data_IF_517364159503
#
_entry.id   IF_517364159503
#
_cell.length_a   1.000
_cell.length_b   1.000
_cell.length_c   1.000
_cell.angle_alpha   90.00
_cell.angle_beta   90.00
_cell.angle_gamma   90.00
#
_symmetry.space_group_name_H-M   'P 1'
#
loop_
_entity.id
_entity.type
_entity.pdbx_description
1 polymer ?
#
# COMPACT_ATOMS: atom_id res chain seq x y z
N UNK A 1 10.27 27.72 -10.66
CA UNK A 1 9.92 28.79 -11.99
C UNK A 1 8.54 28.14 -12.27
N UNK A 2 7.37 28.72 -12.07
CA UNK A 2 6.16 28.17 -12.69
C UNK A 2 6.27 28.58 -13.69
N UNK A 3 5.60 27.99 -15.16
CA UNK A 3 5.14 28.65 -16.12
C UNK A 3 3.55 28.35 -16.42
N UNK A 4 2.97 30.00 -16.59
CA UNK A 4 1.64 29.71 -16.87
C UNK A 4 1.01 30.07 -18.15
N UNK A 5 0.53 29.09 -18.93
CA UNK A 5 0.17 28.83 -20.37
C UNK A 5 -1.14 29.39 -20.58
N UNK A 6 -1.45 30.15 -21.29
CA UNK A 6 -2.20 30.84 -21.66
C UNK A 6 -2.98 30.56 -23.19
N UNK A 7 -3.71 30.13 -23.33
CA UNK A 7 -4.80 29.42 -24.83
C UNK A 7 -6.01 30.64 -24.97
N UNK A 8 -5.37 31.10 -26.21
CA UNK A 8 -6.02 31.73 -27.23
C UNK A 8 -6.66 31.39 -28.08
N UNK A 9 -8.45 32.14 -28.25
CA UNK A 9 -9.47 32.19 -29.11
C UNK A 9 -8.75 32.21 -30.62
N UNK A 10 -8.13 31.07 -30.97
CA UNK A 10 -7.95 31.70 -33.05
C UNK A 10 -9.02 31.51 -33.34
N UNK A 11 -9.98 32.81 -34.01
CA UNK A 11 -11.17 32.46 -34.81
C UNK A 11 -10.79 32.52 -36.42
N UNK A 12 -12.09 30.99 -36.63
CA UNK A 12 -12.14 30.25 -37.84
C UNK A 12 -10.86 29.59 -38.47
N UNK A 13 -11.30 28.75 -38.64
CA UNK A 13 -11.97 27.62 -39.76
C UNK A 13 -11.91 25.90 -39.71
N UNK A 14 -12.97 25.64 -39.37
CA UNK A 14 -13.44 23.93 -39.70
C UNK A 14 -11.98 23.02 -39.29
N UNK A 15 -11.25 23.32 -38.40
CA UNK A 15 -10.16 22.03 -38.34
C UNK A 15 -9.85 22.32 -36.91
N UNK A 16 -9.15 21.31 -36.25
CA UNK A 16 -9.64 20.59 -34.69
C UNK A 16 -8.72 21.59 -33.97
N UNK A 17 -9.07 22.69 -33.09
CA UNK A 17 -8.86 24.00 -32.62
C UNK A 17 -7.68 23.80 -31.75
N UNK A 18 -6.40 24.08 -32.73
CA UNK A 18 -4.64 24.20 -32.24
C UNK A 18 -4.49 25.60 -31.11
N UNK A 19 -5.21 24.62 -29.94
CA UNK A 19 -4.46 26.01 -28.61
C UNK A 19 -3.80 26.55 -29.01
N UNK A 20 -3.33 27.97 -28.97
CA UNK A 20 -2.48 28.87 -29.22
C UNK A 20 -1.46 29.08 -28.15
N UNK A 21 -0.21 28.90 -27.27
CA UNK A 21 -0.18 28.79 -26.10
C UNK A 21 0.78 30.17 -26.20
N UNK A 22 0.09 31.36 -25.27
CA UNK A 22 0.73 32.36 -25.49
C UNK A 22 1.45 33.01 -24.70
N UNK A 23 2.73 33.74 -24.25
CA UNK A 23 3.33 34.64 -23.45
C UNK A 23 2.69 35.30 -22.45
N UNK A 24 2.97 35.41 -20.77
CA UNK A 24 2.75 36.76 -19.89
C UNK A 24 2.47 38.27 -20.81
N UNK A 25 3.62 37.91 -21.08
CA UNK A 25 3.95 39.93 -21.74
C UNK A 25 2.69 40.18 -22.99
N UNK A 26 2.43 38.92 -23.49
CA UNK A 26 1.58 39.20 -24.48
C UNK A 26 -0.03 39.26 -24.22
N UNK A 27 0.11 38.12 -22.96
CA UNK A 27 -1.36 38.43 -22.07
C UNK A 27 -1.74 39.70 -21.87
N UNK A 28 -0.36 40.53 -20.81
CA UNK A 28 -0.71 41.72 -20.36
C UNK A 28 -0.86 42.73 -21.74
N UNK A 29 -0.77 43.21 -22.72
CA UNK A 29 -0.81 43.67 -23.86
C UNK A 29 -2.27 43.59 -24.40
N UNK A 30 -2.77 41.93 -24.20
CA UNK A 30 -4.15 41.64 -24.60
C UNK A 30 -4.92 42.87 -23.41
N UNK A 31 -5.03 42.42 -22.47
CA UNK A 31 -5.27 43.31 -20.92
C UNK A 31 -5.46 44.59 -21.00
N UNK A 32 -4.25 45.17 -21.92
CA UNK A 32 -4.40 46.69 -21.87
C UNK A 32 -5.10 47.61 -22.92
N UNK A 33 -5.66 46.59 -24.32
CA UNK A 33 -6.30 46.38 -25.22
C UNK A 33 -7.81 46.43 -24.67
N UNK A 34 -7.58 46.31 -22.88
CA UNK A 34 -9.55 45.64 -23.19
C UNK A 34 -10.18 44.57 -23.64
N UNK A 35 -9.47 43.49 -23.86
CA UNK A 35 -9.53 42.06 -24.18
C UNK A 35 -10.00 41.81 -22.57
N UNK A 36 -11.30 40.69 -23.27
CA UNK A 36 -11.24 40.17 -21.82
C UNK A 36 -10.56 38.48 -21.27
N UNK A 37 -9.79 38.74 -20.02
CA UNK A 37 -9.53 37.29 -19.97
C UNK A 37 -10.31 36.32 -19.07
N UNK A 38 -10.08 35.20 -18.82
CA UNK A 38 -10.48 34.17 -17.81
C UNK A 38 -9.25 33.47 -18.03
N UNK A 39 -9.12 32.77 -16.12
CA UNK A 39 -8.67 31.92 -15.57
C UNK A 39 -9.21 30.87 -15.26
N UNK A 40 -9.44 29.66 -15.82
CA UNK A 40 -9.80 28.60 -15.79
C UNK A 40 -8.74 27.63 -14.83
N UNK A 41 -8.98 27.26 -13.67
CA UNK A 41 -8.33 25.56 -12.95
C UNK A 41 -8.57 24.96 -13.46
N UNK A 42 -7.98 23.74 -13.69
CA UNK A 42 -8.52 22.29 -13.99
C UNK A 42 -8.26 21.92 -12.65
N UNK A 43 -8.93 21.89 -12.00
CA UNK A 43 -8.93 20.45 -10.81
C UNK A 43 -9.15 19.29 -11.45
N UNK A 44 -8.23 18.24 -11.87
CA UNK A 44 -9.08 17.18 -11.92
C UNK A 44 -9.72 16.79 -10.61
N UNK A 45 -10.78 16.73 -10.18
CA UNK A 45 -11.35 15.65 -9.25
C UNK A 45 -10.76 14.67 -9.82
N UNK A 46 -9.86 13.98 -9.09
CA UNK A 46 -9.51 12.70 -8.35
C UNK A 46 -11.01 12.53 -7.85
N UNK A 47 -12.11 12.54 -8.10
CA UNK A 47 -12.72 11.60 -7.92
C UNK A 47 -12.78 10.67 -6.53
N UNK A 48 -13.27 10.95 -5.36
CA UNK A 48 -12.36 9.82 -4.22
C UNK A 48 -12.67 8.70 -4.57
N UNK A 49 -12.32 8.17 -5.71
CA UNK A 49 -11.56 6.70 -6.01
C UNK A 49 -10.36 6.91 -5.35
N UNK A 50 -9.95 7.79 -5.08
CA UNK A 50 -9.57 7.27 -3.80
C UNK A 50 -9.31 6.25 -2.76
N UNK A 51 -8.92 5.03 -3.06
CA UNK A 51 -8.89 3.87 -2.14
C UNK A 51 -9.86 2.52 -2.64
N UNK A 52 -11.09 2.64 -3.24
CA UNK A 52 -12.22 1.41 -3.34
C UNK A 52 -11.84 0.85 -4.20
N UNK A 53 -10.76 0.79 -5.58
CA UNK A 53 -10.47 0.04 -6.32
C UNK A 53 -9.70 -1.25 -6.40
N UNK A 54 -8.70 -1.30 -5.21
CA UNK A 54 -8.04 -2.51 -5.12
C UNK A 54 -7.38 -2.45 -3.05
N UNK A 55 -8.82 -2.78 -2.75
CA UNK A 55 -9.50 -3.08 -1.46
C UNK A 55 -9.21 -4.73 -1.50
N UNK A 56 -8.29 -5.59 -0.86
CA UNK A 56 -8.77 -6.99 -1.34
C UNK A 56 -9.85 -7.26 -1.02
N UNK A 57 -10.75 -6.56 0.36
CA UNK A 57 -12.28 -6.99 0.37
C UNK A 57 -13.03 -6.86 -0.77
N UNK A 58 -12.16 -6.50 -1.99
CA UNK A 58 -13.14 -6.17 -3.27
C UNK A 58 -13.33 -7.61 -4.06
N UNK A 59 -12.11 -8.46 -3.45
CA UNK A 59 -11.90 -9.49 -4.07
C UNK A 59 -13.55 -10.63 -3.47
N UNK A 60 -14.32 -11.44 -4.73
CA UNK A 60 -15.21 -12.17 -4.01
C UNK A 60 -14.70 -12.88 -3.32
N UNK A 61 -13.54 -13.90 -3.25
CA UNK A 61 -13.45 -15.14 -2.60
C UNK A 61 -12.78 -14.33 -1.52
N UNK A 62 -12.42 -13.07 -1.19
CA UNK A 62 -12.24 -12.87 0.08
C UNK A 62 -13.40 -12.41 0.83
N UNK A 63 -13.91 -12.02 -0.09
CA UNK A 63 -15.67 -11.32 0.83
C UNK A 63 -15.85 -12.63 1.13
N UNK A 64 -16.50 -13.56 0.79
CA UNK A 64 -16.97 -14.75 0.71
C UNK A 64 -16.55 -15.61 2.41
N UNK A 65 -15.20 -15.50 2.11
CA UNK A 65 -14.31 -15.48 3.41
C UNK A 65 -13.87 -15.26 4.28
N UNK A 66 -14.05 -13.84 4.40
CA UNK A 66 -13.62 -13.12 5.28
C UNK A 66 -12.85 -13.37 6.40
N UNK A 67 -13.81 -14.09 7.21
CA UNK A 67 -13.36 -15.12 8.41
C UNK A 67 -11.66 -16.11 8.11
N UNK A 68 -11.45 -16.27 7.12
CA UNK A 68 -10.00 -16.90 6.48
C UNK A 68 -9.01 -16.00 6.01
N UNK A 69 -9.69 -14.88 5.76
CA UNK A 69 -8.56 -14.07 5.51
C UNK A 69 -8.36 -12.60 6.25
N UNK A 70 -8.22 -12.98 7.78
CA UNK A 70 -7.65 -11.70 8.99
C UNK A 70 -7.11 -10.44 8.69
N UNK A 71 -6.86 -10.01 8.33
CA UNK A 71 -5.76 -8.75 8.85
C UNK A 71 -4.66 -9.51 9.31
N UNK A 72 -4.84 -9.71 10.83
CA UNK A 72 -4.26 -10.94 11.51
C UNK A 72 -4.64 -12.62 12.02
N UNK A 73 -3.76 -13.34 12.19
CA UNK A 73 -3.77 -14.64 12.33
C UNK A 73 -4.58 -14.45 14.14
N UNK A 74 -5.64 -15.23 14.16
CA UNK A 74 -6.64 -15.34 15.44
C UNK A 74 -6.38 -16.00 16.13
N UNK A 75 -4.45 -15.94 16.36
CA UNK A 75 -3.84 -17.17 17.37
C UNK A 75 -4.17 -18.39 16.80
N UNK A 76 -3.72 -19.51 17.62
CA UNK A 76 -3.50 -21.03 17.15
C UNK A 76 -5.35 -21.19 17.33
N UNK A 77 -5.32 -22.23 16.03
CA UNK A 77 -6.67 -22.57 15.71
C UNK A 77 -6.81 -23.69 17.07
N UNK A 78 -8.39 -23.66 17.16
CA UNK A 78 -8.95 -24.32 18.53
C UNK A 78 -8.88 -25.79 18.13
N UNK A 79 -8.77 -26.49 18.95
CA UNK A 79 -8.13 -28.11 18.95
C UNK A 79 -9.15 -28.83 18.02
N UNK A 80 -7.44 -28.91 17.08
CA UNK A 80 -7.72 -29.74 15.82
C UNK A 80 -7.82 -30.93 16.59
N UNK A 81 -8.89 -31.97 15.68
CA UNK A 81 -9.18 -33.47 15.62
C UNK A 81 -8.00 -34.32 15.79
N UNK A 82 -7.21 -33.82 14.77
CA UNK A 82 -5.76 -34.61 14.63
C UNK A 82 -4.99 -33.81 15.04
N UNK A 83 -3.72 -34.81 16.14
CA UNK A 83 -2.65 -34.33 16.82
C UNK A 83 -2.07 -34.57 15.62
N UNK A 84 -0.95 -33.81 15.52
CA UNK A 84 0.49 -33.86 14.78
C UNK A 84 1.49 -34.12 15.71
N UNK A 85 1.99 -36.04 15.17
CA UNK A 85 2.63 -36.48 16.19
C UNK A 85 4.02 -36.43 15.12
N UNK A 86 5.41 -36.42 15.42
CA UNK A 86 6.66 -36.40 14.75
C UNK A 86 7.12 -37.38 15.22
N UNK A 87 7.08 -38.47 14.32
CA UNK A 87 7.90 -39.56 14.70
C UNK A 87 9.27 -39.42 14.36
N UNK A 88 10.24 -40.16 15.34
CA UNK A 88 11.57 -40.09 14.62
C UNK A 88 11.51 -41.35 14.37
N UNK A 89 13.07 -41.45 13.23
CA UNK A 89 13.17 -42.61 12.96
C UNK A 89 14.26 -43.50 13.99
N UNK A 90 14.05 -44.56 14.46
CA UNK A 90 14.79 -45.55 15.53
C UNK A 90 16.26 -44.91 15.28
N UNK A 91 16.82 -44.00 16.49
CA UNK A 91 18.40 -43.85 17.17
C UNK A 91 18.51 -42.71 16.41
N UNK A 92 17.71 -41.87 16.31
CA UNK A 92 17.76 -40.34 16.05
C UNK A 92 17.87 -39.84 17.49
N UNK A 93 19.00 -38.62 17.81
CA UNK A 93 18.98 -38.33 18.78
C UNK A 93 18.66 -36.84 19.15
N UNK A 94 18.23 -36.01 19.74
CA UNK A 94 18.03 -34.88 19.52
C UNK A 94 19.57 -33.74 19.12
N UNK A 95 19.21 -32.71 18.92
CA UNK A 95 20.60 -31.75 18.37
C UNK A 95 20.03 -30.56 18.58
N UNK A 96 21.10 -30.58 19.95
CA UNK A 96 21.66 -29.52 20.77
C UNK A 96 22.86 -28.25 20.25
N UNK A 97 22.38 -27.02 19.55
CA UNK A 97 23.38 -26.44 19.00
C UNK A 97 23.02 -25.12 19.47
N UNK A 98 24.25 -24.47 19.69
CA UNK A 98 24.06 -22.65 20.43
C UNK A 98 23.43 -21.65 19.25
N UNK A 99 22.73 -20.89 20.17
CA UNK A 99 22.50 -19.86 19.00
C UNK A 99 23.21 -19.22 18.33
N UNK A 100 22.58 -18.23 17.27
CA UNK A 100 23.48 -17.30 16.29
C UNK A 100 23.92 -16.72 17.10
N UNK A 101 24.97 -15.92 16.95
CA UNK A 101 25.39 -14.08 17.15
C UNK A 101 24.76 -13.50 16.22
N UNK A 102 23.81 -12.74 17.12
CA UNK A 102 22.99 -11.99 16.01
C UNK A 102 23.40 -10.45 16.47
N UNK A 103 23.74 -9.40 15.57
CA UNK A 103 23.95 -7.76 16.12
C UNK A 103 22.65 -7.14 17.40
N UNK A 104 22.86 -6.16 17.46
CA UNK A 104 21.58 -5.61 18.94
C UNK A 104 20.35 -5.43 18.53
N UNK A 105 20.67 -4.66 16.79
CA UNK A 105 19.12 -4.22 16.48
C UNK A 105 18.43 -5.58 16.39
N UNK A 106 19.06 -6.92 15.52
CA UNK A 106 18.24 -7.97 14.84
C UNK A 106 17.62 -8.56 16.40
N UNK A 107 19.35 -8.83 17.22
CA UNK A 107 18.06 -8.86 18.59
C UNK A 107 17.17 -8.66 19.42
N UNK A 108 16.69 -7.43 18.80
CA UNK A 108 15.71 -6.59 19.15
C UNK A 108 14.29 -7.05 18.40
N UNK A 109 14.74 -7.10 17.23
CA UNK A 109 13.77 -7.40 16.73
C UNK A 109 13.32 -9.07 16.41
N UNK A 110 14.16 -9.80 16.51
CA UNK A 110 14.03 -11.27 17.04
C UNK A 110 13.10 -11.40 18.06
N UNK A 111 13.48 -10.02 19.83
CA UNK A 111 12.54 -10.34 20.86
C UNK A 111 11.23 -9.92 20.86
N UNK A 112 10.96 -9.30 19.93
CA UNK A 112 9.67 -8.37 19.08
C UNK A 112 8.84 -8.98 18.70
N UNK A 113 9.67 -9.88 17.83
CA UNK A 113 8.69 -10.87 17.22
C UNK A 113 8.06 -12.64 18.13
N UNK A 114 9.02 -13.08 18.80
CA UNK A 114 8.99 -13.63 20.04
C UNK A 114 7.65 -13.50 20.77
N UNK A 115 7.98 -12.17 21.41
CA UNK A 115 7.38 -11.75 22.35
C UNK A 115 5.51 -11.52 21.65
N UNK A 116 5.35 -11.22 20.51
CA UNK A 116 3.92 -11.52 19.32
C UNK A 116 3.54 -12.58 19.17
N UNK A 117 4.56 -13.90 18.88
CA UNK A 117 3.99 -14.72 18.82
C UNK A 117 3.41 -15.92 20.24
N UNK A 118 4.24 -15.74 21.46
CA UNK A 118 4.19 -16.02 22.62
C UNK A 118 2.29 -15.46 23.11
N UNK A 119 2.01 -14.02 22.85
CA UNK A 119 1.09 -13.43 23.20
C UNK A 119 -0.41 -13.31 22.57
N UNK A 120 0.06 -14.43 21.15
CA UNK A 120 -1.11 -14.96 20.32
C UNK A 120 -1.02 -16.18 20.68
N UNK A 121 -0.67 -17.22 21.55
CA UNK A 121 -0.27 -18.08 21.81
C UNK A 121 0.45 -19.00 20.61
N UNK A 122 0.71 -18.73 20.18
CA UNK A 122 2.09 -19.78 19.15
C UNK A 122 2.89 -20.31 19.07
N UNK A 123 3.51 -19.93 20.52
CA UNK A 123 4.65 -20.58 21.25
C UNK A 123 4.63 -20.50 22.52
N UNK A 124 5.26 -21.57 23.54
CA UNK A 124 5.47 -21.35 25.41
C UNK A 124 7.03 -21.38 25.09
N UNK A 125 7.51 -21.42 26.77
CA UNK A 125 8.64 -21.72 27.04
C UNK A 125 8.56 -22.89 27.42
N UNK A 126 9.74 -23.66 26.98
CA UNK A 126 9.91 -25.31 27.15
C UNK A 126 11.22 -25.40 27.16
N UNK A 127 11.30 -26.96 28.07
CA UNK A 127 12.79 -27.07 28.54
C UNK A 127 13.02 -28.57 27.28
N UNK A 128 14.10 -28.53 26.43
CA UNK A 128 14.22 -29.38 25.45
C UNK A 128 15.60 -30.01 25.82
N UNK A 129 15.68 -31.44 25.49
CA UNK A 129 16.70 -32.11 26.05
C UNK A 129 18.11 -31.95 25.12
#
# INVERSE_FOLDING_TARGET
>A
RETLIFHGDGSNQEHEARLNIISCAKTQNYMLKGCQVFLAHVTTKEAEVKSEKKRLENVPIVRDFSKVFLEDLPGLPLTRQVVFQIDLIPGAASVARAPYRLAPPEMKELSEQLKELFEKGFIRPSSSP
#
